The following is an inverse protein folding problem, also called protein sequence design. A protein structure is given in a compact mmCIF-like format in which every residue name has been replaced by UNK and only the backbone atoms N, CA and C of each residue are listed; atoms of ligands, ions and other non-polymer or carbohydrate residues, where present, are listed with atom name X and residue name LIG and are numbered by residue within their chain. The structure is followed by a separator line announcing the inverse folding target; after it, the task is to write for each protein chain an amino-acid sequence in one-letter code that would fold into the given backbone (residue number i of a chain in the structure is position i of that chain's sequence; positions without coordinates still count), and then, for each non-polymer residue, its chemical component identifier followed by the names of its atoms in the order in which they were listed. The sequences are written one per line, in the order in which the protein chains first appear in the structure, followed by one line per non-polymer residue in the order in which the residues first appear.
data_IF_425914348137
#
_entry.id   IF_425914348137
#
_cell.length_a   1.000
_cell.length_b   1.000
_cell.length_c   1.000
_cell.angle_alpha   90.00
_cell.angle_beta   90.00
_cell.angle_gamma   90.00
#
_symmetry.space_group_name_H-M   'P 1'
#
loop_
_entity.id
_entity.type
_entity.pdbx_description
1 polymer ?
#
# COMPACT_ATOMS: atom_id res chain seq x y z
N UNK A 1 3.31 -63.96 -4.07
CA UNK A 1 3.76 -62.82 -4.47
C UNK A 1 3.55 -61.60 -4.27
N UNK A 2 3.46 -60.69 -3.44
CA UNK A 2 3.05 -58.95 -3.11
C UNK A 2 3.46 -58.25 -3.63
N UNK A 3 3.84 -58.13 -5.17
CA UNK A 3 4.77 -56.54 -5.09
C UNK A 3 4.38 -55.28 -4.50
N UNK A 4 5.63 -54.86 -3.97
CA UNK A 4 5.05 -53.56 -3.16
C UNK A 4 5.50 -52.51 -4.23
N UNK A 5 4.06 -51.86 -4.04
CA UNK A 5 4.61 -50.29 -5.06
C UNK A 5 5.19 -49.32 -4.03
N UNK A 6 6.45 -48.66 -4.44
CA UNK A 6 6.85 -48.12 -3.91
C UNK A 6 6.06 -46.86 -4.27
N UNK A 7 5.86 -45.95 -3.72
CA UNK A 7 5.87 -44.58 -2.89
C UNK A 7 6.94 -43.57 -3.86
N UNK A 8 6.86 -43.17 -4.76
CA UNK A 8 8.04 -42.35 -4.93
C UNK A 8 7.57 -41.12 -4.66
N UNK A 9 7.70 -41.11 -3.52
CA UNK A 9 7.57 -39.30 -3.27
C UNK A 9 8.75 -39.08 -3.95
N UNK A 10 7.28 -37.93 -5.15
CA UNK A 10 8.50 -36.98 -5.79
C UNK A 10 8.44 -35.80 -4.86
N UNK A 11 9.47 -35.54 -4.30
CA UNK A 11 10.26 -34.00 -3.79
C UNK A 11 9.98 -33.17 -4.56
N UNK A 12 8.82 -32.59 -4.12
CA UNK A 12 8.65 -31.05 -4.87
C UNK A 12 9.55 -30.38 -4.43
N UNK A 13 10.29 -29.56 -5.58
CA UNK A 13 11.36 -28.75 -5.40
C UNK A 13 10.84 -27.46 -4.85
N UNK A 14 11.39 -27.00 -3.76
CA UNK A 14 10.84 -25.71 -3.63
C UNK A 14 10.98 -24.56 -4.46
N UNK A 15 9.80 -24.11 -4.66
CA UNK A 15 9.40 -22.84 -5.91
C UNK A 15 10.24 -22.07 -5.43
N UNK A 16 11.26 -21.25 -6.78
CA UNK A 16 11.50 -20.06 -6.48
C UNK A 16 10.82 -19.22 -7.01
N UNK A 17 10.45 -18.03 -6.49
CA UNK A 17 9.85 -16.52 -7.31
C UNK A 17 10.98 -15.67 -7.19
N UNK A 18 11.46 -15.24 -8.56
CA UNK A 18 11.19 -13.79 -8.98
C UNK A 18 10.43 -12.77 -8.61
N UNK A 19 10.71 -12.41 -7.50
CA UNK A 19 9.57 -11.28 -6.97
C UNK A 19 9.90 -9.44 -7.53
N UNK A 20 9.69 -8.77 -8.53
CA UNK A 20 9.50 -7.81 -9.01
C UNK A 20 8.63 -6.74 -7.89
N UNK A 21 9.24 -5.96 -6.93
CA UNK A 21 8.50 -5.04 -5.96
C UNK A 21 9.71 -4.10 -5.68
N UNK A 22 9.12 -3.00 -4.70
CA UNK A 22 10.10 -2.01 -4.23
C UNK A 22 10.15 -1.12 -5.17
N UNK A 23 9.19 -0.35 -5.86
CA UNK A 23 8.75 0.74 -6.28
C UNK A 23 9.59 2.14 -6.14
N UNK A 24 9.87 2.17 -5.29
CA UNK A 24 10.17 3.90 -4.78
C UNK A 24 10.23 3.63 -3.05
N UNK A 25 10.85 4.70 -2.18
CA UNK A 25 11.86 4.93 -1.00
C UNK A 25 11.33 5.62 -0.03
N UNK A 26 10.50 6.64 -0.66
CA UNK A 26 9.82 7.82 -0.24
C UNK A 26 8.43 7.87 0.27
N UNK A 27 7.66 6.52 0.17
CA UNK A 27 6.15 6.40 0.37
C UNK A 27 6.18 5.07 0.93
N UNK A 28 5.73 4.79 2.09
CA UNK A 28 5.29 3.68 2.98
C UNK A 28 4.82 2.61 2.50
N UNK A 29 3.38 2.87 1.59
CA UNK A 29 2.62 2.21 1.01
C UNK A 29 3.51 1.65 -0.05
N UNK A 30 4.58 1.99 -0.76
CA UNK A 30 5.17 1.16 -1.81
C UNK A 30 6.25 0.42 -1.16
N UNK A 31 7.02 1.13 0.09
CA UNK A 31 7.77 0.11 0.77
C UNK A 31 6.67 -1.48 0.89
N UNK A 32 5.96 -1.18 1.20
CA UNK A 32 5.00 -2.04 2.21
C UNK A 32 4.05 -2.93 1.15
N UNK A 33 4.25 -2.68 -0.25
CA UNK A 33 3.90 -4.03 -1.06
C UNK A 33 4.83 -4.85 -1.28
N UNK A 34 5.62 -4.86 -0.99
CA UNK A 34 7.32 -6.03 -0.90
C UNK A 34 6.81 -6.71 0.34
N UNK A 35 6.17 -6.02 1.75
CA UNK A 35 6.30 -6.74 2.33
C UNK A 35 5.19 -7.72 2.62
N UNK A 36 3.83 -7.00 2.28
CA UNK A 36 2.23 -7.60 2.48
C UNK A 36 2.73 -8.83 1.29
N UNK A 37 3.15 -8.46 -0.12
CA UNK A 37 3.50 -9.40 -0.98
C UNK A 37 4.26 -11.36 -0.44
N UNK A 38 5.43 -10.81 0.06
CA UNK A 38 6.16 -11.89 0.99
C UNK A 38 5.68 -12.71 1.95
N UNK A 39 4.80 -12.07 2.46
CA UNK A 39 4.10 -12.54 3.56
C UNK A 39 2.84 -13.44 2.96
N UNK A 40 2.13 -13.07 2.28
CA UNK A 40 1.34 -13.52 1.34
C UNK A 40 1.69 -14.87 0.22
N UNK A 41 2.64 -14.95 -0.18
CA UNK A 41 3.74 -16.17 -0.46
C UNK A 41 4.13 -17.22 0.42
N UNK A 42 4.42 -16.49 1.31
CA UNK A 42 4.80 -17.63 2.45
C UNK A 42 3.71 -17.86 3.31
N UNK A 43 2.89 -17.20 3.44
CA UNK A 43 0.97 -17.99 3.89
C UNK A 43 0.51 -19.07 3.48
N UNK A 44 0.63 -18.94 1.71
CA UNK A 44 0.08 -19.80 1.10
C UNK A 44 0.59 -20.67 0.08
N UNK A 45 1.58 -20.51 0.29
CA UNK A 45 2.99 -21.59 -0.62
C UNK A 45 3.95 -22.60 -0.18
N UNK A 46 3.77 -23.48 -0.01
CA UNK A 46 4.93 -24.45 0.56
C UNK A 46 5.92 -24.16 0.28
N UNK A 47 7.48 -23.53 1.48
CA UNK A 47 8.05 -23.03 2.10
C UNK A 47 8.95 -22.15 0.52
N UNK A 48 8.23 -21.02 -0.13
CA UNK A 48 8.76 -20.48 -1.21
C UNK A 48 10.09 -20.23 -1.24
N UNK A 49 11.19 -19.64 -1.88
CA UNK A 49 12.57 -19.17 -1.85
C UNK A 49 12.18 -18.14 -2.54
N UNK A 50 11.99 -16.52 -2.04
CA UNK A 50 11.76 -15.27 -2.84
C UNK A 50 13.10 -14.84 -2.65
N UNK A 51 13.08 -14.19 -4.30
CA UNK A 51 14.50 -13.49 -4.63
C UNK A 51 13.87 -11.92 -5.21
N UNK A 52 14.07 -10.68 -4.30
CA UNK A 52 13.66 -9.63 -4.66
C UNK A 52 14.62 -9.06 -5.63
N UNK A 53 13.83 -8.33 -6.86
CA UNK A 53 14.42 -7.43 -7.83
C UNK A 53 13.54 -6.49 -7.40
N UNK A 54 14.27 -5.56 -7.06
CA UNK A 54 13.82 -4.00 -6.52
C UNK A 54 14.04 -3.16 -7.70
N UNK A 55 13.32 -1.92 -7.57
CA UNK A 55 13.75 -0.90 -8.58
C UNK A 55 14.62 -0.03 -8.00
N UNK A 56 14.14 0.56 -6.70
CA UNK A 56 15.49 0.93 -5.86
C UNK A 56 15.67 1.05 -4.77
N UNK A 57 16.36 0.62 -4.33
CA UNK A 57 16.50 0.89 -2.38
C UNK A 57 17.48 1.48 -1.43
N UNK A 58 16.67 2.12 -0.71
CA UNK A 58 17.51 2.62 0.68
C UNK A 58 17.61 1.93 1.76
N UNK A 59 19.65 1.89 1.94
CA UNK A 59 19.64 1.12 2.91
C UNK A 59 19.23 1.11 4.21
N UNK A 60 18.61 2.23 4.56
CA UNK A 60 17.38 1.61 5.73
C UNK A 60 16.24 1.12 5.36
N UNK A 61 15.62 1.01 4.19
CA UNK A 61 14.60 -0.17 3.51
C UNK A 61 15.50 -1.73 3.82
N UNK A 62 16.39 -1.71 3.07
CA UNK A 62 16.97 -3.22 2.65
C UNK A 62 17.37 -3.66 4.48
N UNK A 63 18.15 -2.65 5.19
CA UNK A 63 18.06 -3.52 6.73
C UNK A 63 16.81 -4.07 6.97
N UNK A 64 15.90 -2.85 7.21
CA UNK A 64 14.26 -3.45 7.47
C UNK A 64 13.65 -4.63 6.94
N UNK A 65 13.49 -4.91 5.51
CA UNK A 65 13.45 -5.80 5.14
C UNK A 65 14.10 -7.18 5.44
N UNK A 66 15.49 -7.26 6.05
CA UNK A 66 16.53 -8.32 6.05
C UNK A 66 15.88 -8.49 7.73
N UNK A 67 15.76 -7.32 8.28
CA UNK A 67 15.29 -7.63 10.01
C UNK A 67 14.00 -8.59 9.90
N UNK A 68 12.75 -7.99 9.10
CA UNK A 68 11.88 -8.46 9.30
C UNK A 68 11.62 -10.09 8.46
N UNK A 69 12.42 -9.90 7.15
CA UNK A 69 12.24 -11.13 6.15
C UNK A 69 13.92 -12.31 5.82
N UNK A 70 14.10 -12.57 6.71
CA UNK A 70 15.67 -12.77 6.49
C UNK A 70 16.23 -13.94 5.86
N UNK A 71 15.01 -14.18 5.63
CA UNK A 71 15.08 -15.52 4.12
C UNK A 71 14.66 -15.00 2.48
N UNK A 72 14.37 -13.53 2.65
CA UNK A 72 14.28 -13.10 1.25
C UNK A 72 15.69 -12.72 0.74
N UNK A 73 15.79 -13.11 0.00
CA UNK A 73 17.33 -12.75 -1.36
C UNK A 73 16.83 -11.31 -2.01
N UNK A 74 17.74 -10.65 -1.86
CA UNK A 74 17.82 -9.16 -2.10
C UNK A 74 18.80 -9.07 -3.30
N UNK A 75 18.88 -8.86 -4.44
CA UNK A 75 19.63 -8.21 -5.64
C UNK A 75 19.67 -7.34 -5.58
N UNK A 76 21.43 -6.64 -5.97
CA UNK A 76 21.27 -5.34 -6.59
C UNK A 76 20.84 -5.27 -8.21
N UNK A 77 19.65 -4.45 -8.50
CA UNK A 77 19.09 -4.40 -10.24
C UNK A 77 20.48 -3.83 -10.93
N UNK A 78 21.39 -3.23 -10.62
CA UNK A 78 22.26 -2.96 -11.57
C UNK A 78 23.80 -3.75 -12.07
N UNK A 79 23.05 -4.32 -10.95
CA UNK A 79 24.45 -5.64 -11.06
C UNK A 79 23.37 -6.89 -12.00
N UNK A 80 24.01 -6.81 -13.50
CA UNK A 80 24.17 -7.84 -14.43
C UNK A 80 23.62 -9.25 -14.21
N UNK A 81 24.66 -9.57 -13.55
CA UNK A 81 25.33 -10.90 -13.46
C UNK A 81 23.98 -11.58 -12.25
N UNK A 82 23.86 -10.54 -11.01
CA UNK A 82 23.26 -11.04 -9.96
C UNK A 82 21.49 -10.76 -10.38
N UNK A 83 20.99 -9.92 -11.44
CA UNK A 83 20.06 -10.40 -12.25
C UNK A 83 19.72 -11.75 -13.35
N UNK A 84 20.68 -11.52 -14.19
CA UNK A 84 20.91 -12.72 -14.84
C UNK A 84 20.46 -14.40 -14.19
N UNK A 85 21.62 -14.03 -12.98
CA UNK A 85 21.46 -15.27 -12.26
C UNK A 85 20.18 -15.70 -11.25
N UNK A 86 19.71 -14.62 -11.03
CA UNK A 86 18.03 -14.70 -10.63
C UNK A 86 16.98 -15.23 -11.37
N UNK A 87 17.03 -14.91 -12.69
CA UNK A 87 16.56 -15.23 -13.35
C UNK A 87 16.33 -16.83 -14.01
N UNK A 88 18.00 -16.92 -14.48
CA UNK A 88 18.27 -18.23 -14.36
C UNK A 88 17.45 -19.49 -13.15
N UNK A 89 17.28 -19.43 -12.59
CA UNK A 89 17.07 -19.71 -10.80
C UNK A 89 15.70 -19.69 -10.73
N UNK A 90 14.86 -18.42 -11.05
CA UNK A 90 13.53 -18.73 -10.26
C UNK A 90 12.50 -19.27 -11.29
N UNK A 91 11.96 -20.11 -10.68
CA UNK A 91 10.20 -20.81 -11.70
C UNK A 91 9.21 -19.97 -12.10
N UNK A 92 9.26 -18.99 -11.57
CA UNK A 92 8.48 -18.20 -11.81
C UNK A 92 8.81 -16.53 -11.63
N UNK A 93 7.86 -15.53 -12.43
CA UNK A 93 8.46 -14.26 -12.17
C UNK A 93 7.31 -13.73 -11.64
N UNK A 94 6.76 -12.76 -11.00
CA UNK A 94 5.89 -12.41 -9.85
C UNK A 94 5.49 -10.87 -9.84
N UNK A 95 5.25 -9.59 -10.65
CA UNK A 95 5.34 -8.37 -10.51
C UNK A 95 4.13 -8.22 -9.19
N UNK A 96 4.82 -7.72 -8.57
CA UNK A 96 3.84 -7.58 -6.66
C UNK A 96 2.81 -6.12 -6.94
N UNK A 97 2.25 -6.00 -6.21
CA UNK A 97 0.92 -4.69 -6.17
C UNK A 97 2.12 -3.68 -6.61
N UNK A 98 1.23 -2.78 -7.13
CA UNK A 98 1.52 -1.40 -7.52
C UNK A 98 0.37 -0.81 -8.82
N UNK A 99 0.89 0.54 -9.07
CA UNK A 99 -0.46 1.54 -9.49
C UNK A 99 -0.14 1.55 -11.01
N UNK A 100 0.92 0.35 -11.75
CA UNK A 100 0.42 -0.14 -12.83
C UNK A 100 1.19 -1.29 -13.45
N UNK A 101 1.72 -1.29 -14.40
CA UNK A 101 2.31 -2.66 -14.85
C UNK A 101 4.29 -2.06 -14.51
N UNK A 102 4.54 -1.48 -13.77
CA UNK A 102 5.56 -0.79 -13.56
C UNK A 102 7.13 -1.33 -13.77
N UNK A 103 6.98 -2.46 -13.65
CA UNK A 103 7.82 -3.78 -14.16
C UNK A 103 7.58 -4.31 -15.21
N UNK A 104 7.25 -3.55 -16.56
CA UNK A 104 7.09 -3.78 -17.87
C UNK A 104 8.66 -4.41 -18.48
N UNK A 105 9.34 -3.79 -18.56
CA UNK A 105 11.05 -3.80 -18.88
C UNK A 105 11.16 -4.93 -18.40
N UNK A 106 10.99 -5.26 -17.28
CA UNK A 106 11.32 -6.59 -16.69
C UNK A 106 10.56 -7.57 -17.04
N UNK A 107 9.84 -7.79 -17.33
CA UNK A 107 8.46 -8.95 -17.65
C UNK A 107 8.91 -8.93 -18.80
N UNK A 108 9.60 -7.92 -19.57
CA UNK A 108 10.24 -8.33 -21.49
C UNK A 108 11.37 -8.95 -21.03
N UNK A 109 12.18 -8.66 -20.32
CA UNK A 109 13.80 -9.14 -20.31
C UNK A 109 13.38 -10.91 -19.58
N UNK A 110 12.33 -11.04 -18.75
CA UNK A 110 12.32 -12.32 -18.55
C UNK A 110 12.11 -12.95 -19.53
N UNK A 111 10.87 -13.14 -20.40
CA UNK A 111 10.81 -13.48 -21.40
C UNK A 111 11.41 -13.52 -22.45
N UNK A 112 12.74 -12.55 -22.87
CA UNK A 112 13.60 -12.63 -24.04
C UNK A 112 14.46 -14.00 -23.64
N UNK A 113 14.77 -14.00 -22.29
CA UNK A 113 15.58 -15.16 -21.35
C UNK A 113 14.88 -16.81 -21.02
N UNK A 114 13.89 -16.59 -20.51
CA UNK A 114 13.23 -17.49 -20.21
C UNK A 114 11.82 -17.89 -21.28
N UNK A 115 11.39 -19.24 -21.32
CA UNK A 115 10.02 -19.67 -21.10
C UNK A 115 8.96 -20.15 -20.14
N UNK A 116 9.73 -19.80 -19.21
CA UNK A 116 9.01 -19.68 -17.79
C UNK A 116 8.10 -18.76 -17.60
N UNK A 117 7.04 -19.13 -17.03
CA UNK A 117 5.71 -18.30 -16.86
C UNK A 117 5.91 -17.09 -16.16
N UNK A 118 5.27 -16.24 -16.07
CA UNK A 118 4.75 -15.13 -15.23
C UNK A 118 3.48 -14.68 -14.83
N UNK A 119 3.50 -13.89 -14.17
CA UNK A 119 2.31 -13.23 -13.72
C UNK A 119 2.20 -11.93 -12.61
N UNK A 120 1.08 -11.31 -12.15
CA UNK A 120 0.96 -10.22 -11.69
C UNK A 120 -0.05 -10.18 -10.62
N UNK A 121 0.35 -9.10 -9.48
CA UNK A 121 -0.62 -9.85 -8.11
C UNK A 121 -0.89 -8.31 -7.70
N UNK A 122 -2.50 -7.79 -7.48
CA UNK A 122 -2.33 -6.52 -6.86
C UNK A 122 -1.93 -5.49 -7.47
N UNK A 123 -2.26 -5.07 -9.18
CA UNK A 123 -1.72 -4.59 -9.72
C UNK A 123 -2.90 -3.59 -10.59
N UNK A 124 -2.85 -2.25 -10.67
CA UNK A 124 -3.69 -1.06 -11.22
C UNK A 124 -3.45 -2.05 -12.76
N UNK A 125 -4.50 -1.51 -14.24
CA UNK A 125 -3.82 -1.30 -15.40
C UNK A 125 -5.23 -0.58 -15.90
N UNK A 126 -4.79 1.05 -16.00
CA UNK A 126 -5.37 1.30 -16.50
C UNK A 126 -5.04 1.87 -18.28
N UNK A 127 -6.15 1.94 -19.37
CA UNK A 127 -5.89 2.46 -20.30
C UNK A 127 -4.82 1.52 -20.73
N UNK A 128 -4.61 0.12 -21.09
CA UNK A 128 -3.35 -0.51 -21.44
C UNK A 128 -3.32 -0.41 -23.03
N UNK A 129 -2.05 0.38 -23.16
CA UNK A 129 -1.56 0.32 -24.89
C UNK A 129 -1.56 -1.31 -25.61
N UNK A 130 -1.71 -1.27 -26.82
CA UNK A 130 -1.66 -2.70 -27.51
C UNK A 130 -0.91 -3.37 -27.65
N UNK A 131 0.35 -2.75 -26.79
CA UNK A 131 1.73 -3.74 -26.81
C UNK A 131 1.76 -4.01 -25.64
N UNK A 132 1.55 -3.39 -24.37
CA UNK A 132 1.17 -3.94 -23.30
C UNK A 132 -0.01 -5.16 -23.15
N UNK A 133 -1.24 -5.01 -23.69
CA UNK A 133 -1.80 -6.22 -24.00
C UNK A 133 -1.51 -7.53 -24.93
N UNK A 134 -0.62 -7.17 -25.77
CA UNK A 134 0.28 -8.51 -26.30
C UNK A 134 0.92 -9.03 -24.96
N UNK A 135 1.77 -8.16 -24.78
CA UNK A 135 2.30 -8.61 -23.20
C UNK A 135 1.92 -9.75 -22.02
N UNK A 136 0.46 -8.62 -21.81
CA UNK A 136 -0.17 -9.47 -20.67
C UNK A 136 -1.17 -10.65 -20.96
N UNK A 137 -0.97 -10.92 -22.54
CA UNK A 137 -2.02 -12.07 -22.77
C UNK A 137 -1.14 -13.38 -23.05
N UNK A 138 0.11 -13.12 -22.60
CA UNK A 138 1.07 -14.46 -22.34
C UNK A 138 1.10 -14.30 -20.82
N UNK A 139 1.17 -14.16 -19.82
CA UNK A 139 0.90 -13.89 -18.32
C UNK A 139 0.16 -15.19 -18.06
N UNK A 140 0.54 -15.90 -17.06
CA UNK A 140 -0.20 -16.97 -16.38
C UNK A 140 -1.48 -16.77 -15.76
N UNK A 141 -1.18 -15.90 -15.21
CA UNK A 141 -2.46 -14.73 -14.02
C UNK A 141 -1.93 -13.45 -14.33
N UNK A 142 -3.30 -12.72 -14.36
CA UNK A 142 -3.76 -11.41 -13.76
C UNK A 142 -4.47 -11.17 -12.83
N UNK A 143 -3.78 -10.17 -11.39
CA UNK A 143 -4.81 -10.51 -10.49
C UNK A 143 -4.52 -9.04 -10.02
N UNK A 144 -5.60 -8.20 -10.17
CA UNK A 144 -5.95 -6.97 -10.02
C UNK A 144 -6.40 -6.22 -9.00
N UNK A 145 -5.87 -4.88 -8.46
CA UNK A 145 -6.34 -5.19 -7.11
C UNK A 145 -7.62 -3.72 -7.09
N UNK A 146 -8.35 -4.04 -8.20
CA UNK A 146 -9.47 -3.05 -8.51
C UNK A 146 -10.22 -3.94 -9.53
N UNK A 147 -11.62 -3.70 -9.24
CA UNK A 147 -12.14 -4.02 -10.55
C UNK A 147 -12.55 -3.31 -12.20
N UNK A 148 -12.34 -2.53 -11.94
CA UNK A 148 -12.27 -0.93 -12.94
C UNK A 148 -11.13 -1.92 -13.49
N UNK A 149 -10.12 -2.27 -13.29
CA UNK A 149 -8.70 -2.60 -13.84
C UNK A 149 -9.30 -3.73 -14.85
N UNK A 150 -10.24 -4.87 -14.37
CA UNK A 150 -10.60 -5.68 -15.16
C UNK A 150 -10.98 -5.43 -16.88
N UNK A 151 -12.17 -4.46 -15.99
CA UNK A 151 -13.03 -4.10 -16.96
C UNK A 151 -12.38 -2.94 -18.42
N UNK A 152 -11.07 -2.43 -17.96
CA UNK A 152 -10.01 -2.17 -18.72
C UNK A 152 -9.12 -2.97 -19.42
N UNK A 153 -8.96 -4.06 -19.20
CA UNK A 153 -8.35 -5.51 -19.62
C UNK A 153 -9.10 -6.05 -21.13
N UNK A 154 -10.57 -5.89 -19.91
CA UNK A 154 -11.72 -6.66 -21.08
C UNK A 154 -11.95 -6.34 -22.10
N UNK A 155 -11.97 -4.71 -22.28
CA UNK A 155 -12.26 -3.68 -23.13
C UNK A 155 -11.08 -3.34 -24.21
N UNK A 156 -9.90 -3.51 -23.77
CA UNK A 156 -8.51 -3.42 -24.33
C UNK A 156 -8.23 -4.95 -25.24
N UNK A 157 -9.34 -6.09 -24.85
CA UNK A 157 -9.31 -6.77 -25.48
C UNK A 157 -8.10 -8.30 -25.08
N UNK A 158 -7.71 -8.13 -23.54
CA UNK A 158 -6.92 -8.70 -22.69
C UNK A 158 -7.34 -10.36 -22.99
N UNK A 159 -6.79 -11.40 -23.32
CA UNK A 159 -6.97 -12.61 -23.42
C UNK A 159 -6.18 -13.54 -22.50
N UNK A 160 -5.54 -13.11 -21.35
CA UNK A 160 -4.95 -13.86 -20.43
C UNK A 160 -5.86 -14.76 -19.86
N UNK A 161 -5.53 -16.21 -19.45
CA UNK A 161 -6.45 -17.51 -19.18
C UNK A 161 -7.21 -17.08 -17.70
N UNK A 162 -6.51 -16.62 -16.73
CA UNK A 162 -6.49 -16.29 -15.10
C UNK A 162 -6.54 -14.71 -15.54
N UNK A 163 -7.74 -13.80 -15.05
CA UNK A 163 -7.94 -12.46 -14.62
C UNK A 163 -8.81 -12.78 -13.50
N UNK A 164 -8.56 -11.84 -12.52
CA UNK A 164 -9.63 -11.76 -11.37
C UNK A 164 -9.23 -10.81 -10.40
N UNK A 165 -9.97 -9.96 -9.76
CA UNK A 165 -9.64 -9.67 -8.65
C UNK A 165 -9.30 -9.94 -7.03
N UNK A 166 -8.22 -9.21 -6.59
CA UNK A 166 -7.77 -9.47 -5.21
C UNK A 166 -6.81 -8.27 -5.05
N UNK A 167 -6.88 -8.23 -2.89
CA UNK A 167 -7.07 -7.00 -2.70
C UNK A 167 -5.53 -6.47 -2.72
N UNK A 168 -4.92 -4.95 -3.19
CA UNK A 168 -4.02 -4.44 -3.07
C UNK A 168 -2.81 -5.51 -2.29
N UNK A 169 -1.87 -6.34 -2.08
CA UNK A 169 -1.10 -6.68 -1.26
C UNK A 169 -0.32 -6.23 0.27
N UNK A 170 -0.96 -5.10 0.44
CA UNK A 170 -0.18 -4.16 1.54
C UNK A 170 -1.65 -4.97 2.80
N UNK A 171 -2.86 -5.19 2.60
CA UNK A 171 -3.70 -6.10 3.05
C UNK A 171 -2.91 -7.07 4.27
N UNK A 172 -2.63 -7.68 2.89
CA UNK A 172 -1.99 -8.63 3.89
C UNK A 172 -0.49 -8.26 4.85
N UNK A 173 -0.42 -7.46 5.16
CA UNK A 173 0.78 -6.45 5.70
C UNK A 173 0.46 -6.90 7.42
N UNK A 174 1.09 -7.83 8.04
CA UNK A 174 0.91 -7.60 9.60
C UNK A 174 2.55 -7.79 10.09
N UNK A 175 3.25 -6.34 9.96
CA UNK A 175 4.63 -6.38 10.06
C UNK A 175 5.00 -4.91 11.14
N UNK A 176 4.65 -5.36 12.42
CA UNK A 176 5.30 -4.00 13.07
C UNK A 176 6.45 -4.16 13.98
N UNK A 177 7.39 -3.19 13.71
CA UNK A 177 8.01 -2.85 14.68
C UNK A 177 7.67 -2.59 15.80
N UNK A 178 7.50 -3.18 16.95
CA UNK A 178 6.23 -3.20 18.49
C UNK A 178 7.29 -1.97 19.16
N UNK A 179 8.71 -2.05 18.98
CA UNK A 179 9.76 -1.32 19.75
C UNK A 179 9.82 -0.19 19.35
N UNK A 180 9.75 0.46 18.02
CA UNK A 180 10.12 1.49 17.80
C UNK A 180 8.24 2.52 17.97
N UNK A 181 7.52 1.72 17.59
CA UNK A 181 5.66 2.36 17.69
C UNK A 181 5.55 2.45 19.38
N UNK A 182 5.95 1.65 20.09
CA UNK A 182 6.04 1.91 21.80
C UNK A 182 7.05 3.38 22.25
N UNK A 183 7.83 3.26 21.60
CA UNK A 183 8.43 4.05 22.14
C UNK A 183 8.35 5.24 21.67
N UNK A 184 7.75 5.30 20.05
CA UNK A 184 7.67 6.80 19.46
C UNK A 184 5.79 7.37 20.63
N UNK A 185 5.07 6.13 21.15
CA UNK A 185 4.07 6.36 21.56
C UNK A 185 4.32 7.33 22.94
N UNK A 186 4.95 6.24 23.67
CA UNK A 186 5.59 6.82 24.96
C UNK A 186 6.44 8.63 24.99
N UNK A 187 7.20 8.54 24.01
CA UNK A 187 7.89 9.71 23.62
C UNK A 187 6.87 11.24 23.84
N UNK A 188 5.77 10.97 22.98
CA UNK A 188 4.65 11.39 22.52
C UNK A 188 3.50 11.55 23.24
N UNK A 189 3.11 10.64 24.47
CA UNK A 189 2.25 10.73 25.60
C UNK A 189 1.35 10.10 24.54
N UNK A 190 0.85 9.65 23.30
CA UNK A 190 0.18 8.89 23.26
C UNK A 190 -0.32 7.30 23.36
N UNK A 191 -1.58 7.14 23.97
CA UNK A 191 -1.75 5.82 24.53
C UNK A 191 -3.12 4.72 23.54
N UNK A 192 -2.88 3.76 23.82
CA UNK A 192 -3.52 2.77 22.94
C UNK A 192 -4.95 3.00 22.94
N UNK A 193 -5.66 2.99 22.10
CA UNK A 193 -6.55 3.51 21.35
C UNK A 193 -7.43 4.86 21.71
N UNK A 194 -6.55 5.91 23.03
CA UNK A 194 -6.74 7.49 23.28
C UNK A 194 -6.14 8.21 22.21
N UNK A 195 -5.83 8.12 21.10
CA UNK A 195 -5.42 9.00 19.67
C UNK A 195 -6.20 8.26 18.14
N UNK A 196 -5.87 9.36 17.43
CA UNK A 196 -6.48 8.98 16.02
C UNK A 196 -5.19 9.70 15.17
N UNK A 197 -4.42 9.00 13.90
CA UNK A 197 -3.70 9.51 12.96
C UNK A 197 -4.23 10.31 12.02
N UNK A 198 -4.13 11.52 11.99
CA UNK A 198 -4.18 11.87 10.48
C UNK A 198 -3.17 12.33 9.15
N UNK A 199 -3.14 11.97 8.12
CA UNK A 199 -2.56 11.48 6.97
C UNK A 199 -2.36 12.66 5.93
N UNK A 200 -2.20 13.59 5.98
CA UNK A 200 -1.97 14.62 4.98
C UNK A 200 -1.38 14.58 3.53
N UNK A 201 -1.97 15.17 2.59
CA UNK A 201 -1.57 15.02 0.85
C UNK A 201 -2.05 15.81 0.43
N UNK A 202 -1.08 16.34 -0.86
CA UNK A 202 -1.09 17.27 -2.08
C UNK A 202 -1.93 16.40 -2.95
N UNK A 203 -2.76 17.15 -3.82
CA UNK A 203 -3.93 16.48 -4.92
C UNK A 203 -2.16 15.96 -6.15
N UNK A 204 -1.43 16.86 -6.14
CA UNK A 204 -0.20 15.86 -7.13
C UNK A 204 1.19 16.15 -6.01
N UNK A 205 1.15 15.08 -6.28
CA UNK A 205 2.79 14.69 -5.81
C UNK A 205 3.57 15.56 -6.17
N UNK A 206 4.80 16.17 -5.68
CA UNK A 206 5.44 17.10 -6.21
C UNK A 206 6.57 16.58 -6.43
N UNK A 207 6.92 15.16 -7.74
CA UNK A 207 7.94 14.38 -7.88
C UNK A 207 9.41 15.28 -7.97
N UNK A 208 8.51 16.54 -8.93
CA UNK A 208 9.84 17.10 -9.15
C UNK A 208 10.83 18.03 -8.23
N UNK A 209 10.55 18.08 -6.87
CA UNK A 209 11.12 18.09 -6.26
C UNK A 209 11.42 17.38 -5.01
N UNK A 210 11.27 15.59 -5.21
CA UNK A 210 11.68 14.51 -4.46
C UNK A 210 13.04 13.97 -5.27
N UNK A 211 13.15 14.01 -6.36
CA UNK A 211 13.63 13.30 -7.49
C UNK A 211 14.19 13.79 -8.55
N UNK A 212 16.02 14.00 -8.24
CA UNK A 212 16.65 14.96 -9.59
C UNK A 212 16.65 14.54 -10.85
N UNK A 213 15.81 13.39 -11.25
CA UNK A 213 15.79 12.60 -12.40
C UNK A 213 14.60 12.83 -12.84
N UNK A 214 13.28 13.30 -12.29
CA UNK A 214 12.28 13.98 -12.79
C UNK A 214 12.45 15.12 -13.40
N UNK A 215 12.69 15.31 -14.63
CA UNK A 215 12.35 16.47 -15.46
C UNK A 215 11.39 16.54 -15.91
N UNK A 216 10.40 17.58 -15.56
CA UNK A 216 8.94 18.02 -15.41
C UNK A 216 9.20 19.13 -16.18
N UNK A 217 8.08 19.67 -17.45
CA UNK A 217 8.19 20.58 -18.09
C UNK A 217 7.55 22.28 -17.55
N UNK A 218 8.18 23.45 -17.21
CA UNK A 218 8.04 24.64 -16.59
C UNK A 218 6.21 24.42 -16.68
N UNK A 219 5.54 24.07 -17.54
CA UNK A 219 3.89 24.38 -18.10
C UNK A 219 3.65 23.23 -16.57
N UNK A 220 3.99 22.31 -16.54
CA UNK A 220 3.72 20.76 -15.42
C UNK A 220 4.03 21.16 -14.05
N UNK A 221 5.38 21.75 -14.12
CA UNK A 221 5.19 22.49 -12.64
C UNK A 221 4.34 23.39 -12.30
N UNK A 222 4.18 24.32 -12.81
CA UNK A 222 3.16 25.10 -12.64
C UNK A 222 1.79 24.78 -12.56
N UNK A 223 1.31 23.68 -13.17
CA UNK A 223 0.00 23.08 -13.10
C UNK A 223 0.06 22.71 -12.07
N UNK A 224 1.01 21.99 -11.50
CA UNK A 224 0.91 20.91 -9.83
C UNK A 224 0.95 21.98 -9.03
N UNK A 225 1.59 22.69 -9.40
CA UNK A 225 1.90 24.03 -7.88
C UNK A 225 0.36 24.63 -7.55
N UNK A 226 0.10 25.25 -8.84
CA UNK A 226 -1.47 26.30 -8.88
C UNK A 226 -2.34 25.41 -8.39
N UNK A 227 -2.39 24.18 -8.73
CA UNK A 227 -3.27 23.33 -8.39
C UNK A 227 -3.17 22.44 -6.38
N UNK A 228 -2.39 22.48 -6.07
CA UNK A 228 -1.99 22.25 -4.78
C UNK A 228 -2.20 23.07 -3.61
N UNK A 229 -1.92 24.59 -4.67
CA UNK A 229 -1.73 25.88 -3.62
C UNK A 229 -3.46 26.84 -3.68
N UNK A 230 -3.99 25.91 -4.34
CA UNK A 230 -5.47 26.24 -4.65
C UNK A 230 -6.36 25.35 -3.62
N UNK A 231 -6.07 23.81 -3.62
CA UNK A 231 -6.75 23.26 -3.25
C UNK A 231 -6.22 22.54 -1.41
N UNK A 232 -5.13 23.02 -1.26
CA UNK A 232 -4.37 22.55 0.21
C UNK A 232 -4.98 23.00 1.52
N UNK A 233 -5.61 23.93 0.92
CA UNK A 233 -6.36 24.65 2.65
C UNK A 233 -7.88 23.83 2.83
N UNK A 234 -8.27 23.77 1.93
CA UNK A 234 -10.06 23.24 1.58
C UNK A 234 -9.53 21.52 1.36
N UNK A 235 -8.64 20.95 0.89
CA UNK A 235 -8.71 19.17 0.89
C UNK A 235 -8.27 18.83 2.54
N UNK A 236 -7.35 19.76 3.23
CA UNK A 236 -7.16 19.61 4.61
C UNK A 236 -7.78 19.92 5.57
N UNK A 237 -9.39 20.37 5.38
CA UNK A 237 -10.21 21.05 6.08
C UNK A 237 -10.89 19.25 7.02
N UNK A 238 -11.12 18.38 5.92
CA UNK A 238 -11.40 17.20 6.73
C UNK A 238 -10.52 16.85 7.78
N UNK A 239 -9.22 16.88 7.61
CA UNK A 239 -8.32 16.21 9.20
C UNK A 239 -8.66 17.25 9.84
N UNK A 240 -8.52 18.80 9.76
CA UNK A 240 -9.06 19.71 10.63
C UNK A 240 -10.09 19.50 11.42
N UNK A 241 -10.78 19.47 10.71
CA UNK A 241 -12.40 18.97 11.48
C UNK A 241 -12.39 17.72 12.43
N UNK A 242 -11.52 16.74 11.69
CA UNK A 242 -12.18 15.26 12.61
C UNK A 242 -10.79 15.65 13.87
N UNK A 243 -9.68 16.02 13.68
CA UNK A 243 -9.05 16.35 15.00
C UNK A 243 -9.56 17.27 15.87
N UNK A 244 -10.61 18.64 15.81
CA UNK A 244 -10.63 19.50 16.28
C UNK A 244 -12.08 18.60 16.93
N UNK A 245 -13.26 17.96 16.14
CA UNK A 245 -14.15 16.86 17.02
C UNK A 245 -13.40 16.20 17.87
N UNK A 246 -12.44 15.45 17.60
CA UNK A 246 -11.91 14.38 18.42
C UNK A 246 -10.90 14.76 20.02
N UNK A 247 -10.61 16.05 19.66
CA UNK A 247 -10.00 16.74 20.83
C UNK A 247 -10.99 17.07 21.54
N UNK A 248 -12.04 17.87 21.10
CA UNK A 248 -13.08 18.41 22.25
C UNK A 248 -14.30 17.98 22.43
N UNK A 249 -14.39 16.62 21.50
CA UNK A 249 -15.41 15.48 22.33
C UNK A 249 -14.69 14.82 23.37
N UNK A 250 -13.69 14.09 22.83
CA UNK A 250 -13.20 13.49 24.23
C UNK A 250 -12.17 13.54 24.87
N UNK A 251 -11.44 14.65 24.43
CA UNK A 251 -9.53 15.19 25.14
C UNK A 251 -8.77 14.61 24.89
N UNK A 252 -8.70 13.30 23.92
CA UNK A 252 -8.06 12.86 23.46
C UNK A 252 -6.77 13.24 22.83
N UNK A 253 -5.42 12.79 21.85
CA UNK A 253 -4.68 13.67 21.50
C UNK A 253 -5.02 13.39 20.18
N UNK A 254 -4.20 14.16 18.81
CA UNK A 254 -4.27 13.76 17.35
C UNK A 254 -2.84 13.86 17.46
N UNK A 255 -2.38 12.57 16.33
CA UNK A 255 -1.08 12.55 15.86
C UNK A 255 -1.32 13.05 14.35
N UNK A 256 -0.53 14.03 13.92
CA UNK A 256 -0.43 14.31 12.18
C UNK A 256 0.66 13.74 11.68
N UNK A 257 0.63 12.75 10.52
CA UNK A 257 1.90 11.87 10.54
C UNK A 257 1.82 11.49 8.84
N UNK A 258 3.37 11.52 8.49
CA UNK A 258 3.39 11.45 6.95
C UNK A 258 2.98 10.03 6.40
N UNK A 259 3.01 9.92 5.34
CA UNK A 259 2.82 8.18 4.16
C UNK A 259 4.16 8.48 3.51
N UNK A 260 4.50 10.00 2.68
CA UNK A 260 5.60 10.13 2.33
C UNK A 260 6.06 11.54 2.88
N UNK A 261 7.41 11.60 2.03
CA UNK A 261 8.50 12.38 2.92
C UNK A 261 8.23 13.94 2.88
N UNK A 262 8.10 14.22 1.44
CA UNK A 262 6.91 15.61 1.08
C UNK A 262 6.46 16.22 2.42
N UNK A 263 5.55 15.18 2.73
CA UNK A 263 4.27 15.68 3.44
C UNK A 263 4.77 15.80 5.03
N UNK A 264 6.37 16.01 5.19
CA UNK A 264 6.07 16.77 6.27
C UNK A 264 6.19 18.24 6.10
N UNK A 265 6.77 18.42 5.46
CA UNK A 265 6.48 19.98 4.89
C UNK A 265 4.95 20.82 4.95
N UNK A 266 4.00 19.92 4.84
CA UNK A 266 2.71 20.56 4.71
C UNK A 266 1.99 19.83 5.86
N UNK A 267 2.38 19.27 7.28
CA UNK A 267 1.97 19.14 8.50
C UNK A 267 1.69 20.40 8.79
N UNK A 268 2.41 21.48 8.99
CA UNK A 268 2.07 22.92 9.77
C UNK A 268 1.63 23.72 9.29
N UNK A 269 1.45 23.88 7.88
CA UNK A 269 0.68 24.76 7.15
C UNK A 269 -0.65 24.39 7.02
N UNK A 270 -0.86 23.21 6.41
CA UNK A 270 -2.12 22.78 5.67
C UNK A 270 -3.18 22.48 7.06
N UNK A 271 -2.53 21.48 8.23
CA UNK A 271 -2.95 21.00 9.24
C UNK A 271 -2.74 21.89 10.76
N UNK A 272 -1.79 21.81 11.03
CA UNK A 272 -1.63 22.68 12.52
C UNK A 272 -2.32 23.34 12.58
N UNK A 273 -1.28 24.54 11.97
CA UNK A 273 -1.19 25.98 12.31
C UNK A 273 -2.83 26.44 11.88
N UNK A 274 -3.44 26.48 11.10
CA UNK A 274 -4.95 26.06 10.78
C UNK A 274 -5.87 26.13 12.04
N UNK A 275 -5.56 25.37 13.01
CA UNK A 275 -6.28 24.60 14.43
C UNK A 275 -6.56 26.01 15.08
N UNK A 276 -7.52 25.79 16.52
CA UNK A 276 -7.87 26.36 17.09
C UNK A 276 -7.11 26.12 18.36
N UNK A 277 -6.54 27.01 18.67
CA UNK A 277 -5.40 27.07 19.99
C UNK A 277 -5.38 26.29 20.90
N UNK A 278 -6.91 25.55 21.70
CA UNK A 278 -7.33 24.86 22.51
C UNK A 278 -6.73 23.23 22.00
N UNK A 279 -7.29 23.06 20.17
CA UNK A 279 -7.30 21.97 19.81
C UNK A 279 -5.82 21.56 19.66
N UNK A 280 -4.91 22.49 19.34
CA UNK A 280 -3.46 22.78 18.74
C UNK A 280 -2.36 21.88 19.97
N UNK A 281 -2.68 22.65 21.17
CA UNK A 281 -2.18 22.12 22.27
C UNK A 281 -2.11 20.70 22.34
N UNK A 282 -3.36 19.96 21.85
CA UNK A 282 -3.31 18.01 21.65
C UNK A 282 -2.62 17.71 20.75
N UNK A 283 -2.22 18.33 19.77
CA UNK A 283 -1.80 17.59 18.49
C UNK A 283 -0.48 17.18 18.75
N UNK A 284 0.00 16.29 18.34
CA UNK A 284 1.50 15.91 17.91
C UNK A 284 1.70 15.73 16.27
N UNK A 285 2.86 15.83 16.03
CA UNK A 285 3.38 16.26 14.38
C UNK A 285 4.54 15.07 14.91
N UNK A 286 4.53 13.79 14.13
CA UNK A 286 5.92 13.05 13.05
C UNK A 286 6.66 14.07 12.20
N UNK A 287 8.02 14.08 13.09
CA UNK A 287 8.83 15.58 12.26
C UNK A 287 10.21 14.55 11.13
N UNK A 288 9.82 13.45 11.57
CA UNK A 288 10.57 12.19 10.42
C UNK A 288 10.18 11.50 10.02
N UNK A 289 10.49 11.03 8.52
CA UNK A 289 10.02 10.04 8.02
C UNK A 289 10.03 9.11 8.25
N UNK A 290 8.98 8.38 8.71
CA UNK A 290 9.30 6.87 9.43
C UNK A 290 9.17 5.18 8.00
N UNK A 291 9.54 4.01 8.47
CA UNK A 291 9.43 2.80 7.87
C UNK A 291 8.02 2.44 7.89
N UNK A 292 7.48 1.82 7.03
CA UNK A 292 5.94 0.90 7.39
C UNK A 292 5.90 0.23 8.37
N UNK A 293 6.98 -0.26 8.73
CA UNK A 293 7.05 -1.42 10.32
C UNK A 293 6.67 -0.58 11.32
N UNK A 294 7.08 0.48 11.73
CA UNK A 294 6.74 1.90 12.75
C UNK A 294 6.06 2.47 12.49
N UNK A 295 5.37 2.78 11.31
CA UNK A 295 3.93 3.34 11.37
C UNK A 295 3.06 2.24 11.68
N UNK A 296 2.95 1.03 10.53
CA UNK A 296 1.28 0.50 11.01
C UNK A 296 2.07 -0.52 12.42
N UNK A 297 2.49 -0.12 13.32
CA UNK A 297 2.85 -0.19 14.66
C UNK A 297 2.30 1.02 15.43
N UNK A 298 2.41 2.75 15.22
CA UNK A 298 1.33 3.52 15.70
C UNK A 298 0.43 2.94 15.30
N UNK A 299 0.16 3.03 13.58
CA UNK A 299 -1.42 2.54 13.61
C UNK A 299 -2.19 1.73 13.64
N UNK A 300 -1.64 0.91 14.40
CA UNK A 300 -2.08 -0.64 15.27
C UNK A 300 -2.59 0.07 16.88
N UNK A 301 -2.18 0.69 17.62
CA UNK A 301 -2.28 1.32 18.55
C UNK A 301 -3.43 2.92 18.84
N UNK A 302 -3.52 3.15 17.45
CA UNK A 302 -4.43 4.10 17.26
C UNK A 302 -6.20 3.92 17.20
N UNK A 303 -6.80 4.81 17.68
CA UNK A 303 -8.41 4.56 17.44
C UNK A 303 -8.98 4.63 16.15
N UNK A 304 -8.05 5.48 15.48
CA UNK A 304 -8.61 5.64 14.06
C UNK A 304 -7.54 6.04 13.20
N UNK A 305 -7.49 5.91 12.16
CA UNK A 305 -6.68 6.47 10.58
C UNK A 305 -7.74 7.27 10.06
N UNK A 306 -7.25 8.62 9.89
CA UNK A 306 -8.04 9.57 9.03
C UNK A 306 -7.10 9.98 8.11
N UNK A 307 -6.94 9.67 6.58
CA UNK A 307 -5.74 9.85 5.41
C UNK A 307 -6.48 10.51 4.20
N UNK A 308 -5.58 11.45 4.10
CA UNK A 308 -5.68 11.71 2.14
C UNK A 308 -5.31 10.72 0.95
N UNK A 309 -4.10 10.24 2.25
CA UNK A 309 -3.65 9.04 0.89
C UNK A 309 -3.82 7.93 0.96
N UNK A 310 -3.78 6.67 0.37
CA UNK A 310 -4.23 5.23 0.19
C UNK A 310 -3.72 4.63 0.57
N UNK A 311 -2.64 4.31 1.13
CA UNK A 311 -1.88 3.02 1.25
C UNK A 311 -2.24 2.98 3.02
N UNK A 312 -1.64 4.46 3.77
CA UNK A 312 -2.15 4.56 5.25
C UNK A 312 -3.48 3.48 5.82
N UNK A 313 -4.96 4.39 5.36
CA UNK A 313 -5.54 3.20 5.54
C UNK A 313 -6.00 1.80 5.41
N UNK A 314 -5.06 1.65 4.00
CA UNK A 314 -4.36 -0.07 4.07
C UNK A 314 -3.62 -0.41 5.15
N UNK A 315 -2.63 0.34 5.38
CA UNK A 315 -2.09 -0.39 6.51
C UNK A 315 -3.06 -0.42 7.89
N UNK A 316 -3.32 0.19 8.28
CA UNK A 316 -4.53 0.24 9.52
C UNK A 316 -5.61 -0.64 9.49
N UNK A 317 -6.21 -0.80 8.31
CA UNK A 317 -6.68 -1.96 8.26
C UNK A 317 -6.71 -3.46 8.48
N UNK A 318 -5.30 -3.62 7.90
CA UNK A 318 -4.37 -4.70 7.96
C UNK A 318 -4.13 -5.14 9.34
N UNK A 319 -3.98 -4.22 10.25
CA UNK A 319 -3.80 -3.97 11.70
C UNK A 319 -5.33 -4.06 12.69
N UNK A 320 -6.35 -4.51 11.84
CA UNK A 320 -7.52 -4.05 12.30
C UNK A 320 -8.47 -3.00 13.21
N UNK A 321 -7.01 -1.61 12.72
CA UNK A 321 -7.56 -0.23 13.09
C UNK A 321 -8.09 0.32 12.16
N UNK A 322 -9.38 0.52 12.40
CA UNK A 322 -10.72 1.34 11.52
C UNK A 322 -9.88 2.79 10.83
N UNK A 323 -10.49 2.72 9.35
CA UNK A 323 -9.32 3.76 9.05
C UNK A 323 -10.38 4.34 7.78
N UNK A 324 -10.22 5.32 7.42
CA UNK A 324 -10.48 6.43 6.44
C UNK A 324 -9.88 6.57 5.33
N UNK A 325 -10.44 6.42 4.39
CA UNK A 325 -10.15 7.21 2.72
C UNK A 325 -10.52 8.25 2.85
N UNK A 326 -9.64 9.68 2.64
CA UNK A 326 -10.48 10.28 1.97
C UNK A 326 -10.07 11.06 0.08
N UNK A 327 -10.65 10.68 -0.16
CA UNK A 327 -10.20 10.25 -1.74
C UNK A 327 -10.24 11.60 -2.91
N UNK A 328 -9.52 11.81 -3.69
CA UNK A 328 -8.93 12.99 -4.45
C UNK A 328 -9.45 12.79 -5.67
N UNK A 329 -9.87 13.66 -6.17
CA UNK A 329 -10.45 13.49 -7.96
C UNK A 329 -9.41 13.09 -8.67
N UNK A 330 -8.08 13.24 -8.16
CA UNK A 330 -6.61 13.07 -9.57
C UNK A 330 -6.19 11.76 -8.78
N UNK A 331 -6.56 10.93 -7.75
CA UNK A 331 -6.47 9.60 -7.81
C UNK A 331 -6.92 8.78 -8.76
N UNK A 332 -5.85 8.11 -9.13
CA UNK A 332 -6.18 6.81 -10.32
C UNK A 332 -7.78 6.28 -9.71
N UNK A 333 -7.90 5.09 -10.72
CA UNK A 333 -9.10 4.13 -10.49
C UNK A 333 -8.81 3.04 -9.35
N UNK A 334 -7.25 2.94 -8.96
CA UNK A 334 -7.09 2.03 -7.73
C UNK A 334 -8.03 2.89 -6.31
N UNK A 335 -8.79 4.04 -5.81
CA UNK A 335 -9.60 3.80 -4.99
C UNK A 335 -11.00 2.72 -4.97
N UNK A 336 -11.58 2.73 -6.27
CA UNK A 336 -12.41 1.68 -6.35
C UNK A 336 -11.87 0.38 -5.28
N UNK A 337 -11.01 0.02 -5.76
CA UNK A 337 -10.74 -0.96 -4.46
C UNK A 337 -11.25 -1.52 -2.85
N UNK A 338 -11.75 0.44 -2.52
CA UNK A 338 -12.08 0.29 -1.34
C UNK A 338 -13.32 -0.26 -1.17
N UNK A 339 -14.06 0.15 -2.60
CA UNK A 339 -15.62 -0.17 -2.70
C UNK A 339 -15.60 -1.68 -3.09
N UNK A 340 -14.87 -2.31 -3.75
CA UNK A 340 -14.95 -4.06 -4.24
C UNK A 340 -14.67 -4.85 -2.85
N UNK A 341 -14.38 -3.76 -1.91
CA UNK A 341 -13.83 -4.49 -0.18
C UNK A 341 -15.23 -4.21 0.86
N UNK A 342 -16.22 -3.53 0.31
CA UNK A 342 -17.33 -3.52 0.92
C UNK A 342 -17.20 -1.89 1.96
N UNK A 343 -16.37 -1.36 1.94
CA UNK A 343 -15.53 -0.14 2.31
C UNK A 343 -16.09 1.00 2.28
N UNK A 344 -17.42 1.63 1.69
CA UNK A 344 -18.21 2.17 1.04
C UNK A 344 -18.01 3.28 2.32
N UNK A 345 -18.66 3.33 4.02
CA UNK A 345 -18.77 3.70 4.86
C UNK A 345 -17.78 4.74 4.95
N UNK A 346 -16.49 3.89 4.78
CA UNK A 346 -15.06 4.74 5.19
C UNK A 346 -14.40 5.29 4.20
N UNK A 347 -14.79 5.61 2.97
CA UNK A 347 -14.46 6.23 1.93
C UNK A 347 -15.26 7.19 1.73
N UNK A 348 -14.84 8.57 1.32
CA UNK A 348 -15.09 9.46 0.85
C UNK A 348 -14.56 10.56 -0.03
N UNK A 349 -15.51 11.24 -0.83
CA UNK A 349 -15.24 11.52 -2.38
C UNK A 349 -14.86 13.18 -1.74
N UNK A 350 -13.80 13.73 -1.94
CA UNK A 350 -13.43 15.01 -0.57
C UNK A 350 -14.08 16.41 -1.53
N UNK A 351 -14.58 16.21 -2.99
CA UNK A 351 -15.01 17.64 -3.72
C UNK A 351 -16.46 17.19 -3.31
N UNK A 352 -16.94 15.73 -2.77
CA UNK A 352 -18.51 15.56 -2.68
C UNK A 352 -18.80 15.90 -1.04
N UNK A 353 -18.27 15.48 -0.05
CA UNK A 353 -18.22 15.13 1.12
C UNK A 353 -17.47 16.57 1.96
N UNK A 354 -18.84 16.52 3.18
CA UNK A 354 -18.36 18.24 3.80
C UNK A 354 -17.69 17.75 4.88
N UNK A 355 -16.97 18.22 5.05
CA UNK A 355 -14.99 17.73 6.42
C UNK A 355 -16.06 17.53 7.64
N UNK A 356 -17.22 17.94 8.02
CA UNK A 356 -17.76 17.64 8.99
C UNK A 356 -18.70 16.14 9.29
N UNK A 357 -19.04 16.20 7.75
CA UNK A 357 -19.46 14.17 7.92
C UNK A 357 -18.23 13.22 7.71
N UNK A 358 -17.10 13.82 7.70
CA UNK A 358 -15.83 13.00 7.85
C UNK A 358 -16.06 12.76 9.63
N UNK A 359 -16.02 13.72 10.04
CA UNK A 359 -15.44 14.06 11.49
C UNK A 359 -16.97 13.15 12.64
N UNK A 360 -17.94 13.34 12.19
CA UNK A 360 -19.15 12.68 12.39
C UNK A 360 -19.43 11.28 12.36
N UNK A 361 -18.36 10.89 11.66
CA UNK A 361 -18.40 9.40 10.63
C UNK A 361 -17.45 8.73 12.05
N UNK A 362 -15.95 9.48 12.28
CA UNK A 362 -15.16 9.18 12.80
C UNK A 362 -15.53 8.80 14.64
N UNK A 363 -16.97 9.93 15.07
CA UNK A 363 -17.40 9.83 16.18
C UNK A 363 -18.18 9.19 16.50
N UNK A 364 -19.07 7.92 15.48
CA UNK A 364 -19.67 7.16 15.31
C UNK A 364 -19.04 5.66 15.46
N UNK A 365 -17.72 5.77 14.78
CA UNK A 365 -16.33 4.59 15.11
C UNK A 365 -16.33 4.72 16.60
N UNK A 366 -15.96 5.49 16.82
CA UNK A 366 -15.29 5.70 18.45
C UNK A 366 -16.57 4.93 19.03
N UNK A 367 -17.98 5.57 18.51
CA UNK A 367 -19.02 5.05 19.92
C UNK A 367 -19.21 3.73 19.92
N UNK A 368 -18.43 2.79 18.72
CA UNK A 368 -19.30 1.48 18.58
C UNK A 368 -17.82 0.60 17.92
N UNK A 369 -16.77 0.65 19.39
CA UNK A 369 -15.85 -0.20 18.82
C UNK A 369 -15.75 -1.16 18.56
N UNK A 370 -16.85 -2.34 19.07
CA UNK A 370 -17.36 -3.78 19.27
C UNK A 370 -17.67 -3.89 17.81
N UNK A 371 -18.76 -3.33 17.27
CA UNK A 371 -18.89 -3.29 15.95
C UNK A 371 -17.68 -3.10 14.64
N UNK A 372 -17.07 -2.03 15.16
CA UNK A 372 -16.01 -1.58 13.73
C UNK A 372 -15.08 -2.60 14.26
N UNK A 373 -14.87 -3.66 15.15
CA UNK A 373 -13.62 -4.25 15.26
C UNK A 373 -13.90 -5.38 14.55
N UNK A 374 -15.80 -6.24 14.78
CA UNK A 374 -16.00 -7.51 13.92
C UNK A 374 -15.92 -6.62 12.27
N UNK A 375 -16.63 -5.28 11.88
CA UNK A 375 -16.28 -5.07 10.39
C UNK A 375 -14.66 -4.98 10.01
N UNK A 376 -13.59 -5.05 10.97
CA UNK A 376 -12.38 -5.25 10.41
C UNK A 376 -11.91 -6.67 10.03
N UNK A 377 -12.45 -7.22 11.26
CA UNK A 377 -12.05 -8.91 11.17
C UNK A 377 -12.34 -9.32 9.85
N UNK A 378 -13.84 -9.02 9.51
CA UNK A 378 -14.63 -9.46 8.66
C UNK A 378 -13.94 -8.91 7.11
N UNK A 379 -14.03 -7.86 7.05
CA UNK A 379 -12.74 -7.81 5.98
C UNK A 379 -11.50 -8.38 5.84
N UNK A 380 -10.93 -7.92 6.74
CA UNK A 380 -9.24 -9.01 6.66
C UNK A 380 -9.79 -10.55 6.31
N UNK A 381 -10.63 -11.28 6.99
CA UNK A 381 -10.76 -12.47 6.31
C UNK A 381 -11.34 -12.84 5.15
N UNK A 382 -12.19 -11.79 4.52
CA UNK A 382 -12.37 -11.78 3.10
C UNK A 382 -11.49 -11.51 2.23
N UNK A 383 -9.85 -10.59 2.44
CA UNK A 383 -9.26 -10.25 1.80
C UNK A 383 -8.69 -11.41 1.63
N UNK A 384 -8.16 -12.18 3.05
CA UNK A 384 -7.40 -13.96 3.04
C UNK A 384 -8.32 -14.97 2.15
N UNK A 385 -9.59 -14.71 2.46
CA UNK A 385 -9.86 -15.98 0.80
C UNK A 385 -9.69 -15.19 -0.45
N UNK A 386 -9.70 -13.63 -0.40
CA UNK A 386 -9.44 -13.76 -2.24
C UNK A 386 -8.20 -13.84 -2.33
N UNK A 387 -7.12 -13.94 -1.56
CA UNK A 387 -5.64 -13.99 -1.88
C UNK A 387 -5.27 -15.70 -2.12
N UNK A 388 -6.34 -16.73 -1.36
CA UNK A 388 -6.08 -18.44 -1.26
C UNK A 388 -6.55 -18.58 -2.30
N UNK A 389 -7.73 -17.91 -2.92
CA UNK A 389 -8.38 -18.17 -4.41
C UNK A 389 -7.14 -17.56 -5.71
N UNK A 390 -6.44 -16.36 -5.21
CA UNK A 390 -5.52 -16.36 -6.37
C UNK A 390 -4.48 -17.44 -6.14
N UNK A 391 -3.63 -17.19 -5.25
CA UNK A 391 -3.02 -18.77 -4.50
C UNK A 391 -2.73 -20.04 -5.20
N UNK A 392 -4.06 -20.45 -5.33
CA UNK A 392 -4.79 -21.93 -5.89
C UNK A 392 -4.65 -21.84 -7.51
N UNK A 393 -4.89 -20.63 -8.37
CA UNK A 393 -4.90 -20.52 -9.70
C UNK A 393 -3.41 -20.58 -10.42
#
# INVERSE_FOLDING_TARGET
MISSASDRHVSRSRPTILLRSGWQTVNIGDISHTLGVEQLLRKHLPDPQVILWPNRMEPQVVEMLRRHLPALEIIDPTDAEQVNGAIDRADLFLHGSGPSVVGRREIEQWRQRTNKPFGLLGVTVENPDADLVALLNEAAFIFTRETDSLDHLRRAGCTCPVQAFTPDGVFAMDICDARAGDAFCAEHGLKPGEFICAVPRLRYTPYHKIYDHVDWSAEKIRLVTETNDRHGMSDHACLRESITRWVRDTGMPALVCPEMGYQLDIIDPLVIDPLPADVKSKVVACRSFWLPDAAQAVYRSAACVVSLECHSPIMALAVKTPAFYVRQPEDTIKGRMYYDLDLDPWVFEIDKTDPATVADRLMQVHAAPAEVQARCEALIARCDQLYRQAMQA
#
